data_IF_310348063475
#
_entry.id   IF_310348063475
#
_cell.length_a   1.000
_cell.length_b   1.000
_cell.length_c   1.000
_cell.angle_alpha   90.00
_cell.angle_beta   90.00
_cell.angle_gamma   90.00
#
_symmetry.space_group_name_H-M   'P 1'
#
loop_
_entity.id
_entity.type
_entity.pdbx_description
1 polymer ?
#
# COMPACT_ATOMS: atom_id res chain seq x y z
N UNK A 1 9.63 8.00 25.34
CA UNK A 1 8.57 6.98 24.48
C UNK A 1 8.18 7.34 23.05
N UNK A 2 9.13 6.65 22.13
CA UNK A 2 9.12 7.61 20.74
C UNK A 2 7.12 6.56 20.50
N UNK A 3 6.68 7.14 20.32
CA UNK A 3 5.08 7.14 20.01
C UNK A 3 5.14 6.72 18.42
N UNK A 4 5.58 6.01 18.26
CA UNK A 4 5.52 4.96 16.54
C UNK A 4 4.53 5.04 16.18
N UNK A 5 4.04 6.29 15.47
CA UNK A 5 2.77 6.22 14.88
C UNK A 5 2.61 5.81 13.51
N UNK A 6 1.93 4.22 13.36
CA UNK A 6 1.91 3.56 12.74
C UNK A 6 1.06 4.73 12.06
N UNK A 7 1.52 5.31 10.46
CA UNK A 7 0.48 6.03 10.17
C UNK A 7 -0.55 4.85 8.58
N UNK A 8 -1.94 4.71 9.69
CA UNK A 8 -2.84 3.47 8.85
C UNK A 8 -3.15 4.86 7.55
N UNK A 9 -2.76 4.32 6.64
CA UNK A 9 -3.30 5.24 5.23
C UNK A 9 -3.97 4.19 3.97
N UNK A 10 -4.68 4.72 3.40
CA UNK A 10 -5.75 4.12 2.49
C UNK A 10 -5.06 3.91 1.39
N UNK A 11 -4.55 2.87 0.33
CA UNK A 11 -4.42 2.97 -1.24
C UNK A 11 -5.94 2.26 -1.58
N UNK A 12 -5.73 3.12 -3.16
CA UNK A 12 -6.92 2.76 -3.80
C UNK A 12 -6.41 1.00 -4.48
N UNK A 13 -7.27 0.25 -4.65
CA UNK A 13 -6.79 -1.16 -5.33
C UNK A 13 -6.84 -0.63 -6.86
N UNK A 14 -5.66 -0.85 -7.82
CA UNK A 14 -5.81 -0.18 -9.66
C UNK A 14 -6.63 -1.67 -9.81
N UNK A 15 -7.47 -2.97 -9.14
CA UNK A 15 -7.70 -3.98 -10.43
C UNK A 15 -9.35 -3.78 -9.85
N UNK A 16 -9.99 -3.13 -8.70
CA UNK A 16 -11.23 -2.84 -8.17
C UNK A 16 -11.73 -2.11 -7.59
N UNK A 17 -11.04 -1.15 -7.72
CA UNK A 17 -11.00 0.42 -7.25
C UNK A 17 -11.14 0.32 -5.69
N UNK A 18 -11.17 -0.94 -4.78
CA UNK A 18 -11.51 -1.16 -3.45
C UNK A 18 -10.65 -0.08 -2.69
N UNK A 19 -10.83 0.63 -1.77
CA UNK A 19 -10.15 0.95 -0.33
C UNK A 19 -9.21 -0.12 0.40
N UNK A 20 -7.89 0.08 0.01
CA UNK A 20 -7.49 -1.20 1.04
C UNK A 20 -6.64 -0.09 2.29
N UNK A 21 -6.70 -1.01 3.54
CA UNK A 21 -6.19 -0.16 4.40
C UNK A 21 -4.19 -0.87 4.59
N UNK A 22 -3.45 -0.02 4.64
CA UNK A 22 -2.07 -0.34 4.70
C UNK A 22 -1.82 0.16 6.32
N UNK A 23 -0.74 -0.68 6.62
CA UNK A 23 0.04 -0.65 7.48
C UNK A 23 1.08 0.13 7.44
N UNK A 24 1.08 1.33 8.27
CA UNK A 24 1.84 2.20 8.08
C UNK A 24 4.17 1.48 8.25
N UNK A 25 3.92 0.46 9.11
CA UNK A 25 4.79 -0.44 8.96
C UNK A 25 5.87 -0.94 7.55
N UNK A 26 4.82 -1.09 6.55
CA UNK A 26 4.57 -2.11 5.27
C UNK A 26 5.98 -0.78 4.46
N UNK A 27 6.92 -1.58 3.77
CA UNK A 27 7.79 -1.00 3.10
C UNK A 27 7.76 -1.00 1.84
N UNK A 28 8.42 0.25 1.28
CA UNK A 28 8.26 0.00 -0.26
C UNK A 28 8.79 -1.08 -0.89
N UNK A 29 8.43 -2.16 -2.01
CA UNK A 29 8.66 -3.27 -2.83
C UNK A 29 8.02 -4.36 -1.43
N UNK A 30 7.14 -4.18 -0.78
CA UNK A 30 6.53 -5.37 -0.46
C UNK A 30 5.26 -5.82 -1.22
N UNK A 31 4.78 -6.75 -0.94
CA UNK A 31 3.76 -7.48 -1.42
C UNK A 31 2.43 -7.61 -0.51
N UNK A 32 1.40 -6.87 -1.43
CA UNK A 32 0.22 -6.35 -0.22
C UNK A 32 -1.10 -7.26 -1.28
N UNK A 33 -1.85 -8.05 -0.23
CA UNK A 33 -2.80 -8.57 -1.50
C UNK A 33 -4.22 -7.87 -0.82
N UNK A 34 -4.65 -7.47 -2.10
CA UNK A 34 -5.75 -6.88 -1.74
C UNK A 34 -7.22 -8.08 -1.12
N UNK A 35 -7.77 -7.29 0.00
CA UNK A 35 -8.89 -8.50 1.22
C UNK A 35 -9.90 -8.45 0.27
N UNK A 36 -10.30 -7.43 -0.93
CA UNK A 36 -11.38 -7.69 -1.64
C UNK A 36 -11.20 -8.45 -2.98
N UNK A 37 -10.36 -8.33 -4.07
CA UNK A 37 -10.11 -9.03 -5.35
C UNK A 37 -9.08 -10.11 -5.19
N UNK A 38 -8.61 -10.18 -3.99
CA UNK A 38 -7.30 -10.80 -3.52
C UNK A 38 -5.92 -11.10 -4.77
N UNK A 39 -5.70 -10.02 -5.05
CA UNK A 39 -4.85 -9.76 -6.31
C UNK A 39 -3.36 -9.45 -5.69
N UNK A 40 -2.52 -9.92 -5.76
CA UNK A 40 -1.38 -9.54 -5.48
C UNK A 40 -0.80 -8.24 -6.23
N UNK A 41 -0.20 -7.12 -5.26
CA UNK A 41 -0.02 -5.52 -5.52
C UNK A 41 1.49 -5.53 -5.00
N UNK A 42 2.27 -4.64 -5.38
CA UNK A 42 3.27 -4.12 -4.52
C UNK A 42 3.02 -2.65 -4.83
N UNK A 43 3.32 -2.39 -3.17
CA UNK A 43 3.94 -1.19 -2.73
C UNK A 43 4.91 -0.48 -2.86
N UNK A 44 4.24 0.54 -3.89
CA UNK A 44 5.34 1.25 -4.57
C UNK A 44 5.32 3.06 -4.04
N UNK A 45 6.67 3.73 -3.85
CA UNK A 45 6.43 4.92 -3.80
C UNK A 45 7.25 5.39 -5.13
N UNK A 46 6.26 6.99 -5.01
CA UNK A 46 6.84 7.99 -5.90
C UNK A 46 8.42 8.70 -5.98
N UNK A 47 8.75 8.83 -6.72
CA UNK A 47 10.54 9.58 -6.56
C UNK A 47 10.62 11.04 -5.96
N UNK A 48 9.27 11.62 -6.32
CA UNK A 48 9.14 13.18 -6.40
C UNK A 48 8.51 13.34 -5.25
N UNK A 49 7.37 12.47 -4.99
CA UNK A 49 6.41 13.35 -3.68
C UNK A 49 6.45 12.30 -2.20
N UNK A 50 7.49 11.19 -2.39
CA UNK A 50 7.40 10.44 -1.18
C UNK A 50 6.04 9.56 -0.97
N UNK A 51 5.11 9.64 -2.11
CA UNK A 51 4.11 9.36 -2.06
C UNK A 51 3.49 7.84 -1.84
N UNK A 52 3.58 6.87 -1.46
CA UNK A 52 2.77 5.48 -1.27
C UNK A 52 1.60 5.52 -2.62
N UNK A 53 1.79 4.75 -3.39
CA UNK A 53 0.81 3.78 -3.90
C UNK A 53 0.91 2.02 -4.55
N UNK A 54 -0.13 1.35 -4.55
CA UNK A 54 -0.14 0.53 -5.12
C UNK A 54 -0.10 0.11 -7.12
N UNK A 55 1.10 -0.74 -7.15
CA UNK A 55 1.01 -1.05 -8.47
C UNK A 55 0.72 -2.86 -8.70
N UNK A 56 0.09 -3.08 -9.65
CA UNK A 56 -0.14 -4.62 -10.00
C UNK A 56 1.07 -4.99 -10.54
N UNK A 57 2.01 -6.40 -9.75
CA UNK A 57 3.09 -7.40 -10.17
C UNK A 57 2.13 -8.71 -11.31
N UNK A 58 2.55 -8.32 -12.49
CA UNK A 58 2.37 -9.29 -13.24
C UNK A 58 3.62 -9.59 -14.03
#
# INVERSE_FOLDING_TARGET
MALKGVMKYYLTCPMCDADIPISGDEKVGSEIYCPYCQTPLKLRKTKDTEELYLQEDF
#
